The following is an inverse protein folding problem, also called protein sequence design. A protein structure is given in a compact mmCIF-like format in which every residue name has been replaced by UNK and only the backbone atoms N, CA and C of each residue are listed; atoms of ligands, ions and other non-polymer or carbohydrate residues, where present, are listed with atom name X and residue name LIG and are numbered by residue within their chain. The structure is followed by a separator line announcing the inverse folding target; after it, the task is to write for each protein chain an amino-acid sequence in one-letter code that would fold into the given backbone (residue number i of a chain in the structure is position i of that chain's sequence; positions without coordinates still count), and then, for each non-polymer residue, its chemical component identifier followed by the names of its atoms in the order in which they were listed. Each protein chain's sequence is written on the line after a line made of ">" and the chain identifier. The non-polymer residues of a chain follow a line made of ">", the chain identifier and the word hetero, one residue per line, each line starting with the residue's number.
data_IF_459013560102
#
_entry.id   IF_459013560102
#
_cell.length_a   1.000
_cell.length_b   1.000
_cell.length_c   1.000
_cell.angle_alpha   90.00
_cell.angle_beta   90.00
_cell.angle_gamma   90.00
#
_symmetry.space_group_name_H-M   'P 1'
#
loop_
_entity.id
_entity.type
_entity.pdbx_description
1 polymer ?
#
# COMPACT_ATOMS: atom_id res chain seq x y z
N UNK A 1 19.22 0.69 30.30
CA UNK A 1 18.31 1.76 30.16
C UNK A 1 17.40 1.71 29.26
N UNK A 2 16.46 1.70 28.58
CA UNK A 2 16.12 0.91 27.25
C UNK A 2 15.01 2.70 26.85
N UNK A 3 15.61 3.36 26.10
CA UNK A 3 15.34 4.83 25.77
C UNK A 3 13.95 4.82 25.67
N UNK A 4 13.28 3.96 24.88
CA UNK A 4 11.29 3.44 24.92
C UNK A 4 10.39 2.99 25.49
N UNK A 5 11.04 2.57 26.93
CA UNK A 5 10.36 1.49 27.43
C UNK A 5 8.49 2.32 28.24
N UNK A 6 9.12 3.57 28.06
CA UNK A 6 7.27 4.49 28.16
C UNK A 6 6.40 4.09 27.22
N UNK A 7 6.63 4.03 25.76
CA UNK A 7 6.41 3.89 24.63
C UNK A 7 5.65 2.81 24.47
N UNK A 8 7.10 1.48 24.52
CA UNK A 8 6.55 -0.08 24.57
C UNK A 8 5.37 -0.03 25.22
N UNK A 9 5.54 0.05 26.41
CA UNK A 9 4.20 -0.63 27.29
C UNK A 9 3.46 0.79 27.45
N UNK A 10 2.80 1.36 26.53
CA UNK A 10 1.62 2.84 26.80
C UNK A 10 0.21 1.52 26.08
N UNK A 11 -0.90 1.42 27.10
CA UNK A 11 -1.97 1.24 26.00
C UNK A 11 -2.12 2.70 25.52
N UNK A 12 -3.18 2.47 24.25
CA UNK A 12 -3.08 3.43 22.99
C UNK A 12 -4.04 4.54 23.80
N UNK A 13 -4.69 3.89 24.57
CA UNK A 13 -5.47 5.07 24.72
C UNK A 13 -4.84 5.70 26.05
N UNK A 14 -4.25 5.87 26.91
CA UNK A 14 -3.28 6.50 27.32
C UNK A 14 -2.37 7.53 26.59
N UNK A 15 -1.80 7.17 25.09
CA UNK A 15 -1.21 8.25 23.91
C UNK A 15 -2.28 9.12 23.93
N UNK A 16 -3.70 8.81 23.61
CA UNK A 16 -4.51 9.21 22.95
C UNK A 16 -4.84 10.34 23.85
N UNK A 17 -5.31 10.24 25.42
CA UNK A 17 -5.53 10.92 26.82
C UNK A 17 -4.14 12.25 26.41
N UNK A 18 -3.13 11.53 26.64
CA UNK A 18 -1.97 12.70 26.76
C UNK A 18 -2.04 13.40 25.35
N UNK A 19 -2.21 12.93 23.91
CA UNK A 19 -1.97 13.88 23.42
C UNK A 19 -3.43 15.05 22.97
N UNK A 20 -4.34 14.34 23.62
CA UNK A 20 -5.67 15.40 23.64
C UNK A 20 -5.82 16.58 24.94
N UNK A 21 -5.03 16.20 26.02
CA UNK A 21 -4.01 17.16 26.93
C UNK A 21 -3.16 18.25 26.64
N UNK A 22 -2.25 17.36 25.32
CA UNK A 22 -1.04 18.37 24.86
C UNK A 22 -2.00 19.24 24.19
N UNK A 23 -3.40 18.70 22.66
CA UNK A 23 -3.98 19.75 22.35
C UNK A 23 -4.44 21.03 23.06
N UNK A 24 -5.13 20.73 23.84
CA UNK A 24 -5.82 21.73 25.21
C UNK A 24 -5.12 23.21 25.91
N UNK A 25 -3.42 22.36 25.98
CA UNK A 25 -2.26 23.04 26.72
C UNK A 25 -1.30 22.01 26.18
N UNK A 26 0.11 22.93 25.85
CA UNK A 26 1.04 22.42 25.09
C UNK A 26 2.11 21.69 26.68
N UNK A 27 1.90 22.74 27.83
CA UNK A 27 2.29 22.58 29.10
C UNK A 27 1.90 21.89 30.02
N UNK A 28 0.88 21.08 29.54
CA UNK A 28 -0.01 20.05 30.52
C UNK A 28 0.88 18.44 30.40
N UNK A 29 1.46 18.86 29.54
CA UNK A 29 2.37 17.30 29.07
C UNK A 29 3.73 17.74 29.67
N UNK A 30 4.53 16.52 29.87
CA UNK A 30 5.74 16.41 29.95
C UNK A 30 6.76 16.74 28.96
N UNK A 31 7.81 17.13 28.97
CA UNK A 31 8.95 17.78 27.65
C UNK A 31 9.25 17.14 26.97
N UNK A 32 8.80 15.92 27.50
CA UNK A 32 9.34 14.38 26.18
C UNK A 32 8.22 14.08 25.26
N UNK A 33 7.36 14.19 25.93
CA UNK A 33 5.56 14.13 25.36
C UNK A 33 5.29 15.30 24.14
N UNK A 34 6.05 16.52 24.85
CA UNK A 34 5.66 17.71 23.91
C UNK A 34 6.44 17.56 22.90
N UNK A 35 8.05 17.56 23.50
CA UNK A 35 8.91 17.43 22.26
C UNK A 35 8.42 15.88 20.74
N UNK A 36 7.80 14.82 21.67
CA UNK A 36 7.12 13.76 20.42
C UNK A 36 6.07 14.15 19.92
N UNK A 37 5.15 15.07 20.40
CA UNK A 37 3.85 15.24 19.92
C UNK A 37 4.46 16.56 18.71
N UNK A 38 5.36 17.56 19.01
CA UNK A 38 5.52 18.41 18.44
C UNK A 38 6.25 17.92 17.11
N UNK A 39 7.28 16.56 17.05
CA UNK A 39 8.01 16.40 15.99
C UNK A 39 6.70 15.37 15.13
N UNK A 40 5.59 14.83 15.73
CA UNK A 40 4.66 13.91 15.17
C UNK A 40 3.64 15.19 14.54
N UNK A 41 2.98 16.04 14.79
CA UNK A 41 2.33 17.05 13.96
C UNK A 41 3.11 18.37 13.07
N UNK A 42 4.49 17.61 13.36
CA UNK A 42 5.19 18.25 12.50
C UNK A 42 5.58 17.67 11.04
N UNK A 43 5.54 16.53 11.37
CA UNK A 43 5.09 15.00 10.47
C UNK A 43 4.01 15.14 9.60
N UNK A 44 3.38 15.41 10.26
CA UNK A 44 1.85 15.71 9.47
C UNK A 44 1.20 16.54 8.97
N UNK A 45 1.94 17.78 9.34
CA UNK A 45 1.94 18.90 8.61
C UNK A 45 2.52 18.53 7.53
N UNK A 46 3.78 18.80 7.29
CA UNK A 46 4.90 18.53 5.95
C UNK A 46 3.96 16.98 5.31
N UNK A 47 3.54 16.23 5.72
CA UNK A 47 2.96 15.17 4.84
C UNK A 47 1.55 15.90 4.37
N UNK A 48 0.89 16.91 4.76
CA UNK A 48 -0.74 17.38 4.40
C UNK A 48 0.37 18.50 3.36
N UNK A 49 1.23 19.12 3.42
CA UNK A 49 1.53 20.36 2.67
C UNK A 49 2.77 19.82 1.35
N UNK A 50 2.79 18.48 1.27
CA UNK A 50 3.31 18.14 0.15
C UNK A 50 4.81 18.09 -0.39
N UNK A 51 5.46 18.82 0.85
CA UNK A 51 7.11 18.32 0.81
C UNK A 51 7.46 16.96 1.67
N UNK A 52 7.32 15.99 0.97
CA UNK A 52 7.75 15.25 1.58
C UNK A 52 9.66 14.90 1.09
N UNK A 53 10.05 15.34 1.99
CA UNK A 53 11.54 15.29 1.52
C UNK A 53 11.91 13.29 1.34
N UNK A 54 12.23 13.09 -0.21
CA UNK A 54 12.51 11.71 -0.53
C UNK A 54 12.19 10.20 0.48
N UNK A 55 10.82 10.00 0.82
CA UNK A 55 10.81 8.30 1.16
C UNK A 55 9.44 8.18 1.26
N UNK A 56 9.10 7.06 0.53
CA UNK A 56 7.91 6.38 0.67
C UNK A 56 6.74 7.25 0.23
N UNK A 57 6.02 7.55 -1.27
CA UNK A 57 5.04 7.46 -1.49
C UNK A 57 4.24 6.75 -0.81
N UNK A 58 2.82 7.09 -0.70
CA UNK A 58 1.71 6.26 -0.03
C UNK A 58 1.78 5.11 -0.76
N UNK A 59 1.58 4.03 -0.22
CA UNK A 59 1.93 2.92 -1.47
C UNK A 59 0.09 3.06 -1.71
N UNK A 60 -0.68 3.12 -3.18
CA UNK A 60 -1.68 3.40 -3.45
C UNK A 60 -2.20 2.15 -3.08
N UNK A 61 -3.39 1.62 -2.79
CA UNK A 61 -4.28 0.84 -2.72
C UNK A 61 -4.42 -0.08 -3.93
N UNK A 62 -4.30 0.75 -5.18
CA UNK A 62 -4.47 0.05 -6.54
C UNK A 62 -3.22 -0.41 -6.78
N UNK A 63 -1.60 -0.09 -6.20
CA UNK A 63 -0.28 -0.61 -6.60
C UNK A 63 -0.90 -2.40 -5.93
N UNK A 64 -0.84 -1.64 -4.77
CA UNK A 64 -1.39 -3.12 -3.89
C UNK A 64 -2.38 -4.30 -4.74
N UNK A 65 -3.69 -3.72 -5.29
CA UNK A 65 -4.54 -4.56 -5.92
C UNK A 65 -3.56 -5.39 -7.47
N UNK A 66 -2.58 -4.36 -7.95
CA UNK A 66 -1.83 -4.73 -9.31
C UNK A 66 -1.07 -5.60 -8.72
N UNK A 67 0.03 -6.09 -7.59
CA UNK A 67 0.63 -7.07 -7.16
C UNK A 67 -0.23 -7.91 -6.95
N UNK A 68 -1.03 -8.20 -6.35
CA UNK A 68 -2.15 -9.27 -6.16
C UNK A 68 -2.57 -10.11 -7.55
N UNK A 69 -3.04 -9.30 -8.31
CA UNK A 69 -3.14 -9.56 -9.92
C UNK A 69 -1.61 -10.34 -10.27
N UNK A 70 -0.88 -9.83 -10.29
CA UNK A 70 0.32 -10.21 -10.70
C UNK A 70 0.66 -11.74 -10.00
N UNK A 71 0.58 -11.62 -8.83
CA UNK A 71 0.83 -12.56 -8.15
C UNK A 71 -0.69 -13.91 -8.34
N UNK A 72 -1.80 -13.68 -9.20
CA UNK A 72 -2.46 -14.57 -9.20
C UNK A 72 -2.20 -14.85 -10.65
N UNK A 73 -1.89 -13.88 -11.45
CA UNK A 73 -1.18 -15.17 -12.56
C UNK A 73 -0.24 -15.66 -12.79
N UNK A 74 0.54 -15.71 -11.76
CA UNK A 74 2.13 -16.12 -11.80
C UNK A 74 1.97 -17.63 -10.80
N UNK A 75 1.03 -17.87 -9.96
CA UNK A 75 0.21 -18.94 -9.16
C UNK A 75 -0.45 -19.48 -10.10
N UNK A 76 -1.86 -19.08 -10.44
CA UNK A 76 -2.70 -19.66 -11.41
C UNK A 76 -2.96 -19.67 -12.49
N UNK A 77 -2.36 -18.36 -13.47
CA UNK A 77 -2.40 -18.64 -14.61
C UNK A 77 -2.21 -19.40 -15.99
N UNK A 78 -1.69 -21.01 -15.52
CA UNK A 78 -1.15 -22.08 -16.07
C UNK A 78 -2.41 -23.33 -16.26
N UNK A 79 -3.70 -22.32 -15.05
CA UNK A 79 -4.86 -23.29 -15.27
C UNK A 79 -5.64 -22.69 -16.16
N UNK A 80 -5.71 -21.55 -17.12
CA UNK A 80 -6.20 -20.93 -18.02
C UNK A 80 -5.56 -21.07 -19.44
N UNK A 81 -4.37 -20.67 -19.21
CA UNK A 81 -3.43 -20.85 -20.13
C UNK A 81 -4.18 -21.83 -21.38
N UNK A 82 -3.76 -21.45 -22.87
CA UNK A 82 -4.39 -22.45 -23.80
C UNK A 82 -2.91 -23.14 -24.28
N UNK A 83 -2.93 -24.40 -23.90
CA UNK A 83 -1.92 -25.43 -23.92
C UNK A 83 -2.41 -26.38 -24.75
N UNK A 84 -3.64 -26.55 -25.25
CA UNK A 84 -3.96 -27.74 -25.86
C UNK A 84 -4.47 -27.60 -27.14
N UNK A 85 -3.64 -27.93 -28.09
CA UNK A 85 -4.17 -27.64 -29.42
C UNK A 85 -5.32 -28.59 -29.78
N UNK A 86 -5.25 -30.03 -29.14
CA UNK A 86 -6.30 -30.82 -29.85
C UNK A 86 -7.72 -30.82 -29.18
N UNK A 87 -7.94 -30.35 -27.98
CA UNK A 87 -9.20 -30.40 -28.04
C UNK A 87 -8.93 -29.43 -26.43
N UNK A 88 -10.60 -28.81 -26.53
CA UNK A 88 -10.30 -27.70 -25.41
C UNK A 88 -10.75 -28.12 -24.13
N UNK A 89 -9.52 -27.34 -23.12
CA UNK A 89 -9.52 -27.91 -21.64
C UNK A 89 -10.76 -27.76 -20.92
N UNK A 90 -10.50 -28.35 -19.82
CA UNK A 90 -12.14 -27.93 -18.90
C UNK A 90 -11.44 -26.90 -18.11
N UNK A 91 -12.59 -25.71 -18.44
CA UNK A 91 -12.63 -24.55 -17.41
C UNK A 91 -12.63 -24.74 -16.26
N UNK A 92 -11.19 -24.39 -15.82
CA UNK A 92 -11.39 -24.56 -13.97
C UNK A 92 -12.03 -22.71 -13.16
N UNK A 93 -12.74 -23.11 -12.27
CA UNK A 93 -13.34 -21.94 -11.58
C UNK A 93 -12.38 -20.45 -10.65
N UNK A 94 -11.57 -20.60 -11.93
CA UNK A 94 -10.03 -19.43 -11.63
C UNK A 94 -10.66 -18.12 -12.19
N UNK A 95 -10.85 -17.05 -11.35
CA UNK A 95 -11.57 -15.41 -11.67
C UNK A 95 -9.97 -14.75 -11.79
N UNK A 96 -9.05 -14.19 -12.65
CA UNK A 96 -8.74 -13.59 -12.84
C UNK A 96 -8.98 -12.13 -13.45
N UNK A 97 -10.07 -11.89 -13.32
CA UNK A 97 -10.82 -10.81 -14.00
C UNK A 97 -10.61 -9.32 -13.12
N UNK A 98 -10.48 -8.31 -13.81
CA UNK A 98 -9.54 -7.19 -13.23
C UNK A 98 -10.64 -6.82 -12.15
N UNK A 99 -12.50 -6.93 -12.33
CA UNK A 99 -13.25 -7.38 -10.94
C UNK A 99 -13.10 -7.57 -9.57
N UNK A 100 -12.34 -8.63 -9.80
CA UNK A 100 -12.14 -9.96 -8.07
C UNK A 100 -10.68 -8.86 -7.85
N UNK A 101 -10.08 -8.01 -7.88
CA UNK A 101 -9.21 -7.27 -7.52
C UNK A 101 -9.39 -6.16 -7.53
N UNK A 102 -10.70 -5.49 -7.27
CA UNK A 102 -10.84 -4.02 -7.54
C UNK A 102 -10.46 -3.25 -8.25
N UNK A 103 -9.71 -3.54 -9.61
CA UNK A 103 -9.54 -2.96 -10.54
C UNK A 103 -10.98 -2.73 -11.75
N UNK A 104 -10.69 -1.47 -12.24
CA UNK A 104 -11.63 -1.17 -13.46
C UNK A 104 -11.13 -1.13 -14.56
N UNK A 105 -11.88 -0.75 -15.74
CA UNK A 105 -11.56 -0.70 -17.04
C UNK A 105 -10.52 0.71 -16.55
N UNK A 106 -11.64 2.08 -16.23
CA UNK A 106 -10.95 3.18 -16.10
C UNK A 106 -9.40 2.97 -15.22
N UNK A 107 -8.78 2.11 -15.00
CA UNK A 107 -7.63 1.76 -14.28
C UNK A 107 -6.59 1.49 -15.13
N UNK A 108 -6.64 0.83 -16.58
CA UNK A 108 -5.95 0.37 -17.65
C UNK A 108 -5.06 1.24 -18.16
N UNK A 109 -5.57 2.44 -18.38
CA UNK A 109 -4.38 3.46 -19.04
C UNK A 109 -3.73 4.02 -17.68
N UNK A 110 -3.94 3.98 -16.59
CA UNK A 110 -3.13 4.38 -15.18
C UNK A 110 -1.88 3.77 -15.27
N UNK A 111 -0.85 4.68 -14.72
CA UNK A 111 0.43 3.84 -14.73
C UNK A 111 0.37 3.50 -13.01
N UNK A 112 1.17 2.40 -13.12
CA UNK A 112 2.03 1.96 -11.80
C UNK A 112 3.49 1.38 -11.88
N UNK A 113 4.04 1.44 -10.70
CA UNK A 113 5.36 1.59 -10.63
C UNK A 113 5.47 -0.36 -10.38
N UNK A 114 4.88 -0.79 -10.11
CA UNK A 114 4.35 -2.07 -9.58
C UNK A 114 5.09 -3.35 -10.92
N UNK A 115 5.01 -2.57 -12.11
CA UNK A 115 5.51 -3.05 -13.77
C UNK A 115 6.87 -3.01 -13.05
N UNK A 116 7.73 -3.06 -12.51
CA UNK A 116 9.40 -2.88 -12.28
C UNK A 116 9.39 -4.26 -11.74
N UNK A 117 8.35 -5.01 -11.12
CA UNK A 117 8.63 -6.38 -10.59
C UNK A 117 8.66 -7.37 -11.56
N UNK A 118 8.06 -7.18 -12.68
CA UNK A 118 7.94 -7.70 -13.68
C UNK A 118 9.04 -7.54 -15.04
N UNK A 119 9.80 -6.67 -14.77
CA UNK A 119 10.90 -6.09 -15.84
C UNK A 119 10.44 -5.01 -17.09
N UNK A 120 9.09 -4.33 -16.29
CA UNK A 120 8.69 -3.34 -17.46
C UNK A 120 8.97 -2.20 -17.49
N UNK A 121 9.31 -1.81 -15.53
CA UNK A 121 9.37 -0.44 -15.16
C UNK A 121 7.72 0.28 -14.66
N UNK A 122 8.37 1.65 -14.68
CA UNK A 122 7.06 1.99 -14.52
C UNK A 122 6.20 2.24 -15.85
N UNK A 123 4.74 1.41 -15.50
CA UNK A 123 4.20 0.96 -16.94
C UNK A 123 2.50 1.45 -16.88
N UNK A 124 1.68 0.98 -17.93
CA UNK A 124 0.37 1.07 -17.37
C UNK A 124 -0.07 -0.59 -17.23
N UNK A 125 -1.06 -0.15 -16.53
CA UNK A 125 -1.84 -1.72 -16.50
C UNK A 125 -2.25 -2.58 -17.51
N UNK A 126 -2.03 -1.40 -19.03
CA UNK A 126 -2.89 -2.36 -20.13
C UNK A 126 -1.61 -3.26 -20.53
N UNK A 127 -0.15 -3.15 -20.70
CA UNK A 127 0.83 -3.55 -21.22
C UNK A 127 1.34 -4.37 -19.90
N UNK A 128 1.11 -4.55 -18.53
CA UNK A 128 1.24 -5.10 -17.21
C UNK A 128 0.44 -6.28 -17.82
N UNK A 129 -0.97 -6.60 -18.09
CA UNK A 129 -1.75 -7.38 -18.12
C UNK A 129 -1.43 -8.17 -19.76
N UNK A 130 -0.81 -7.16 -21.02
CA UNK A 130 0.16 -7.71 -21.83
C UNK A 130 1.08 -9.24 -21.47
N UNK A 131 1.88 -8.70 -20.72
CA UNK A 131 2.81 -9.26 -20.32
C UNK A 131 3.10 -10.04 -19.57
N UNK A 132 1.06 -10.77 -18.66
CA UNK A 132 1.12 -11.83 -18.27
C UNK A 132 0.66 -12.79 -18.67
N UNK A 133 -0.10 -12.14 -20.09
CA UNK A 133 -0.71 -13.80 -20.44
C UNK A 133 0.27 -14.33 -21.49
#
# INVERSE_FOLDING_TARGET
>A
MDKFSYINNANGAFIEEQYNRYKESPDSVDEGWRKFFEGYDFAIQTSQNGKMVNGDQPVSIKEVNVVKLINAYRTRGHLIADTNPIRERRKHPVDLGLEYFDLSEADLDREFHVGKEIDLGQSNLRQILERLK
#
